data_IF_832825994955
#
_entry.id   IF_832825994955
#
_cell.length_a   1.000
_cell.length_b   1.000
_cell.length_c   1.000
_cell.angle_alpha   90.00
_cell.angle_beta   90.00
_cell.angle_gamma   90.00
#
_symmetry.space_group_name_H-M   'P 1'
#
loop_
_entity.id
_entity.type
_entity.pdbx_description
1 polymer ?
#
# COMPACT_ATOMS: atom_id res chain seq x y z
N UNK A 1 -10.66 5.32 -31.07
CA UNK A 1 -11.74 4.41 -31.27
C UNK A 1 -11.73 3.71 -30.26
N UNK A 2 -12.55 4.11 -28.70
CA UNK A 2 -12.84 3.23 -27.41
C UNK A 2 -13.73 2.41 -27.99
N UNK A 3 -13.36 0.92 -26.95
CA UNK A 3 -14.76 0.07 -26.98
C UNK A 3 -15.32 0.01 -25.86
N UNK A 4 -16.86 0.00 -25.84
CA UNK A 4 -17.42 0.44 -23.97
C UNK A 4 -16.96 -1.13 -23.40
N UNK A 5 -17.02 -0.73 -22.54
CA UNK A 5 -17.04 -1.58 -21.08
C UNK A 5 -18.66 -2.39 -20.64
N UNK A 6 -18.76 -3.60 -20.67
CA UNK A 6 -20.08 -4.19 -20.29
C UNK A 6 -19.91 -4.23 -18.69
N UNK A 7 -20.91 -3.45 -18.27
CA UNK A 7 -21.76 -3.76 -16.73
C UNK A 7 -22.33 -5.29 -16.52
N UNK A 8 -21.66 -5.70 -15.51
CA UNK A 8 -22.41 -7.57 -15.15
C UNK A 8 -22.82 -7.05 -13.52
N UNK A 9 -24.37 -7.01 -13.49
CA UNK A 9 -25.22 -6.55 -12.33
C UNK A 9 -24.87 -8.43 -11.79
N UNK A 10 -24.37 -8.30 -10.74
CA UNK A 10 -24.66 -10.02 -9.81
C UNK A 10 -26.28 -9.28 -9.05
N UNK A 11 -26.87 -10.72 -9.15
CA UNK A 11 -28.38 -10.94 -8.48
C UNK A 11 -28.15 -11.34 -7.18
N UNK A 12 -28.64 -10.95 -6.10
CA UNK A 12 -28.39 -11.63 -4.44
C UNK A 12 -29.85 -12.56 -4.76
N UNK A 13 -29.56 -14.18 -4.73
CA UNK A 13 -30.33 -14.64 -3.91
C UNK A 13 -29.38 -15.77 -3.86
N UNK A 14 -29.56 -16.34 -2.49
CA UNK A 14 -30.07 -17.78 -2.03
C UNK A 14 -29.23 -18.19 -0.96
N UNK A 15 -30.26 -18.35 -0.02
CA UNK A 15 -30.00 -18.84 1.50
C UNK A 15 -30.51 -20.16 1.55
N UNK A 16 -29.66 -20.96 2.18
CA UNK A 16 -31.14 -22.13 3.35
C UNK A 16 -30.28 -21.76 4.81
N UNK A 17 -30.86 -21.57 6.03
CA UNK A 17 -32.14 -22.52 6.37
C UNK A 17 -31.54 -23.34 7.30
N UNK A 18 -32.20 -23.08 9.15
CA UNK A 18 -31.69 -23.43 10.39
C UNK A 18 -31.73 -24.69 10.55
N UNK A 19 -31.10 -24.94 11.54
CA UNK A 19 -31.14 -26.49 12.27
C UNK A 19 -31.19 -26.51 13.67
N UNK A 20 -31.98 -26.58 14.31
CA UNK A 20 -32.27 -26.58 15.98
C UNK A 20 -32.53 -28.34 16.32
N UNK A 21 -32.53 -28.62 17.74
CA UNK A 21 -31.76 -30.00 18.20
C UNK A 21 -32.76 -30.92 19.20
N UNK A 22 -32.36 -32.28 19.06
CA UNK A 22 -32.97 -33.24 20.16
C UNK A 22 -31.73 -33.84 20.08
N UNK A 23 -32.01 -34.41 21.57
CA UNK A 23 -30.77 -35.36 22.83
C UNK A 23 -30.95 -36.47 22.36
N UNK A 24 -30.76 -37.71 22.71
CA UNK A 24 -30.55 -38.56 23.86
C UNK A 24 -29.08 -39.07 23.92
N UNK A 25 -29.10 -40.16 25.66
CA UNK A 25 -28.68 -40.04 26.34
C UNK A 25 -27.51 -41.29 26.07
N UNK A 26 -26.70 -41.30 26.90
CA UNK A 26 -25.84 -42.33 28.26
C UNK A 26 -25.06 -43.35 28.01
N UNK A 27 -24.07 -42.90 28.14
CA UNK A 27 -23.43 -44.16 28.99
C UNK A 27 -21.76 -43.33 29.86
N UNK A 28 -21.79 -43.76 31.07
CA UNK A 28 -20.43 -43.25 31.50
C UNK A 28 -18.97 -44.31 31.70
N UNK A 29 -17.80 -44.13 31.27
CA UNK A 29 -16.67 -44.85 32.40
C UNK A 29 -15.84 -43.26 32.21
N UNK A 30 -15.22 -43.30 33.39
CA UNK A 30 -13.89 -42.21 34.07
C UNK A 30 -12.93 -42.41 32.76
N UNK A 31 -12.26 -41.82 32.96
CA UNK A 31 -10.78 -41.28 33.43
C UNK A 31 -10.55 -40.25 33.49
N UNK A 32 -10.68 -39.64 34.43
CA UNK A 32 -9.53 -38.25 35.04
C UNK A 32 -8.46 -37.95 34.38
N UNK A 33 -8.07 -37.20 33.91
CA UNK A 33 -6.53 -36.95 33.48
C UNK A 33 -6.70 -35.21 33.55
N UNK A 34 -5.58 -34.78 34.94
CA UNK A 34 -5.28 -33.64 35.15
C UNK A 34 -4.20 -32.47 34.30
N UNK A 35 -4.73 -32.03 33.63
CA UNK A 35 -4.43 -31.50 32.68
C UNK A 35 -4.46 -29.83 33.58
N UNK A 36 -3.32 -29.34 33.99
CA UNK A 36 -3.19 -27.97 34.60
C UNK A 36 -3.25 -27.16 32.61
N UNK A 37 -4.19 -25.86 32.70
CA UNK A 37 -4.09 -25.62 31.80
C UNK A 37 -2.69 -24.26 31.92
N UNK A 38 -2.01 -24.93 31.08
CA UNK A 38 -0.64 -23.88 30.64
C UNK A 38 -1.05 -22.37 30.30
N UNK A 39 -0.73 -21.64 31.02
CA UNK A 39 -0.96 -20.11 30.62
C UNK A 39 -0.65 -19.43 29.20
N UNK A 40 -1.62 -19.51 28.56
CA UNK A 40 -1.91 -18.61 27.31
C UNK A 40 -0.81 -18.15 26.81
N UNK A 41 0.79 -18.09 26.53
CA UNK A 41 1.46 -17.36 26.03
C UNK A 41 0.83 -16.66 24.46
N UNK A 42 0.60 -15.00 24.99
CA UNK A 42 0.27 -13.67 24.31
C UNK A 42 1.44 -13.94 23.72
N UNK A 43 1.68 -14.08 22.35
CA UNK A 43 3.34 -13.83 21.49
C UNK A 43 2.65 -12.14 21.32
N UNK A 44 3.71 -11.12 22.19
CA UNK A 44 3.66 -10.14 21.52
C UNK A 44 4.05 -10.05 20.72
N UNK A 45 3.80 -9.32 19.56
CA UNK A 45 3.93 -8.82 17.98
C UNK A 45 5.12 -8.36 18.27
N UNK A 46 6.32 -8.82 18.01
CA UNK A 46 7.66 -8.23 18.17
C UNK A 46 7.58 -6.70 17.19
N UNK A 47 7.32 -5.84 17.73
CA UNK A 47 7.09 -4.68 16.62
C UNK A 47 8.50 -4.69 15.76
N UNK A 48 8.63 -4.78 14.68
CA UNK A 48 9.88 -4.80 13.67
C UNK A 48 9.87 -3.08 14.05
N UNK A 49 11.21 -2.79 14.11
CA UNK A 49 11.42 -1.04 14.12
C UNK A 49 11.70 -0.37 13.02
N UNK A 50 11.12 0.62 12.52
CA UNK A 50 10.53 0.97 11.07
C UNK A 50 12.16 1.39 10.65
N UNK A 51 12.56 1.20 9.58
CA UNK A 51 13.61 1.35 9.05
C UNK A 51 14.45 2.99 8.78
N UNK A 52 15.06 3.42 8.43
CA UNK A 52 15.78 5.22 8.60
C UNK A 52 15.34 4.58 7.03
N UNK A 53 14.44 5.91 6.49
CA UNK A 53 13.86 6.23 5.50
C UNK A 53 14.71 7.47 4.86
N UNK A 54 15.07 7.96 3.73
CA UNK A 54 15.40 9.42 2.98
C UNK A 54 14.27 9.14 1.75
N UNK A 55 14.32 10.48 1.49
CA UNK A 55 13.31 11.09 0.44
C UNK A 55 14.16 11.96 -0.65
N UNK A 56 14.49 11.25 -1.44
CA UNK A 56 15.04 11.82 -2.72
C UNK A 56 14.35 11.75 -4.37
N UNK A 57 14.95 12.85 -5.55
CA UNK A 57 14.10 12.23 -6.31
C UNK A 57 14.65 11.03 -7.25
N UNK A 58 14.10 10.89 -8.31
CA UNK A 58 14.08 9.63 -8.85
C UNK A 58 15.39 10.15 -10.23
N UNK A 59 15.73 9.01 -9.63
CA UNK A 59 17.23 8.82 -11.24
C UNK A 59 16.58 7.32 -12.27
N UNK A 60 17.82 7.90 -13.61
CA UNK A 60 16.89 7.17 -14.36
C UNK A 60 17.76 5.67 -13.99
N UNK A 61 18.71 5.70 -12.98
CA UNK A 61 19.48 4.55 -12.92
C UNK A 61 18.92 3.74 -11.47
N UNK A 62 17.62 4.40 -11.10
CA UNK A 62 16.56 3.32 -10.24
C UNK A 62 15.59 2.89 -10.84
N UNK A 63 15.98 2.77 -12.42
CA UNK A 63 15.15 2.25 -13.32
C UNK A 63 14.21 0.50 -12.65
N UNK A 64 15.50 -0.22 -12.64
CA UNK A 64 15.12 -1.23 -11.92
C UNK A 64 14.94 -1.71 -10.53
N UNK A 65 14.63 -0.85 -9.97
CA UNK A 65 14.53 -0.56 -8.64
C UNK A 65 12.43 -0.12 -8.69
N UNK A 66 12.45 0.77 -9.66
CA UNK A 66 11.05 1.19 -9.90
C UNK A 66 10.35 0.29 -10.33
N UNK A 67 10.81 -0.40 -11.24
CA UNK A 67 9.74 -1.74 -11.82
C UNK A 67 9.58 -2.61 -11.06
N UNK A 68 10.00 -2.84 -9.79
CA UNK A 68 9.74 -3.47 -9.38
C UNK A 68 8.34 -3.64 -7.97
N UNK A 69 7.81 -1.98 -8.22
CA UNK A 69 6.26 -1.73 -7.64
C UNK A 69 5.61 -1.46 -8.91
N UNK A 70 6.21 -1.19 -10.29
CA UNK A 70 5.28 -0.73 -10.65
C UNK A 70 4.83 -1.96 -12.12
N UNK A 71 5.51 -2.66 -11.55
CA UNK A 71 5.15 -4.25 -12.79
C UNK A 71 4.40 -4.99 -11.89
N UNK A 72 4.29 -5.07 -10.50
CA UNK A 72 3.58 -5.31 -9.26
C UNK A 72 2.12 -5.64 -9.83
N UNK A 73 1.19 -6.49 -10.02
CA UNK A 73 -0.03 -6.44 -9.83
C UNK A 73 -1.14 -5.94 -8.57
N UNK A 74 -0.25 -6.97 -7.82
CA UNK A 74 -0.43 -6.20 -6.33
C UNK A 74 -0.54 -4.79 -5.72
N UNK A 75 0.57 -4.27 -6.16
CA UNK A 75 0.52 -2.76 -5.82
C UNK A 75 -0.36 -2.11 -7.44
N UNK A 76 -0.44 -2.65 -8.35
CA UNK A 76 -0.77 -1.57 -9.55
C UNK A 76 -2.35 -1.79 -9.68
N UNK A 77 -3.19 -2.39 -8.82
CA UNK A 77 -4.23 -2.80 -9.09
C UNK A 77 -4.80 -1.54 -8.15
N UNK A 78 -4.04 -0.75 -7.74
CA UNK A 78 -4.99 0.45 -6.57
C UNK A 78 -4.51 1.89 -7.69
N UNK A 79 -4.07 1.73 -8.43
CA UNK A 79 -3.51 2.97 -9.78
C UNK A 79 -4.09 2.95 -10.27
N UNK A 80 -4.32 4.45 -11.00
CA UNK A 80 -5.16 4.48 -12.48
C UNK A 80 -4.24 4.60 -13.40
N UNK A 81 -2.58 4.02 -13.35
CA UNK A 81 -1.50 4.28 -14.64
C UNK A 81 -1.63 2.59 -14.74
N UNK A 82 -0.97 2.21 -16.07
CA UNK A 82 -0.37 1.26 -16.41
C UNK A 82 0.80 0.74 -15.85
N UNK A 83 0.92 -0.57 -15.58
CA UNK A 83 1.76 -1.03 -14.82
C UNK A 83 3.10 -0.57 -16.53
N UNK A 84 4.37 -0.73 -15.79
CA UNK A 84 5.38 -0.59 -16.53
C UNK A 84 5.94 -2.26 -16.46
N UNK A 85 6.51 -2.78 -17.59
CA UNK A 85 6.47 -4.11 -17.64
C UNK A 85 7.95 -4.42 -18.30
N UNK A 86 8.23 -3.22 -19.36
CA UNK A 86 9.47 -3.47 -19.48
C UNK A 86 10.69 -2.51 -19.13
N UNK A 87 11.70 -1.87 -19.25
CA UNK A 87 13.19 -1.30 -19.22
C UNK A 87 12.18 0.00 -20.08
N UNK A 88 11.88 -0.28 -21.04
CA UNK A 88 11.81 1.04 -21.31
C UNK A 88 10.58 1.53 -21.24
N UNK A 89 9.67 0.84 -20.99
CA UNK A 89 8.67 1.28 -20.47
C UNK A 89 8.87 2.26 -19.26
N UNK A 90 9.57 1.67 -18.65
CA UNK A 90 10.07 1.95 -17.19
C UNK A 90 10.30 3.69 -17.12
N UNK A 91 11.39 3.74 -18.60
CA UNK A 91 12.61 4.44 -18.53
C UNK A 91 11.44 5.88 -18.87
N UNK A 92 10.70 5.29 -20.17
CA UNK A 92 9.61 6.44 -20.20
C UNK A 92 8.58 7.04 -19.24
N UNK A 93 8.67 6.20 -18.54
CA UNK A 93 7.40 6.42 -17.43
C UNK A 93 8.48 7.63 -16.11
N UNK A 94 9.51 7.35 -16.14
CA UNK A 94 10.82 8.40 -15.24
C UNK A 94 10.65 9.39 -16.21
N UNK A 95 11.40 9.54 -17.69
CA UNK A 95 11.51 11.29 -18.60
C UNK A 95 10.34 11.93 -18.52
N UNK A 96 9.01 10.76 -18.75
CA UNK A 96 7.84 11.69 -19.39
C UNK A 96 6.74 12.09 -17.71
N UNK A 97 6.77 11.46 -16.77
CA UNK A 97 5.91 11.29 -16.45
C UNK A 97 6.22 12.05 -14.89
N UNK A 98 7.69 11.03 -14.20
CA UNK A 98 8.37 11.82 -12.78
C UNK A 98 9.42 12.99 -12.90
N UNK A 99 10.15 12.81 -13.67
CA UNK A 99 10.91 14.21 -14.16
C UNK A 99 10.56 15.54 -13.88
N UNK A 100 9.33 15.66 -14.80
CA UNK A 100 8.86 17.08 -14.61
C UNK A 100 7.40 16.82 -13.68
N UNK A 101 7.68 15.75 -12.54
CA UNK A 101 6.46 16.31 -11.57
C UNK A 101 6.84 17.38 -10.83
N UNK A 102 5.73 18.11 -10.58
CA UNK A 102 6.20 19.53 -9.58
C UNK A 102 6.99 18.58 -7.82
N UNK A 103 6.59 17.78 -7.96
CA UNK A 103 7.17 17.29 -6.41
C UNK A 103 7.19 15.85 -5.97
N UNK A 104 8.01 14.58 -6.42
CA UNK A 104 8.22 13.34 -6.89
C UNK A 104 9.40 13.04 -6.05
N UNK A 105 9.50 11.88 -5.13
CA UNK A 105 10.42 11.39 -4.30
C UNK A 105 10.32 10.47 -4.18
N UNK A 106 11.45 9.62 -4.69
CA UNK A 106 11.71 8.42 -4.20
C UNK A 106 11.34 8.39 -2.26
N UNK A 107 10.96 7.22 -2.01
CA UNK A 107 11.22 6.65 -0.52
C UNK A 107 12.27 5.72 -0.80
N UNK A 108 13.79 5.80 0.08
CA UNK A 108 14.76 4.75 0.16
C UNK A 108 14.42 4.41 1.11
N UNK A 109 15.37 3.49 1.57
CA UNK A 109 15.85 2.59 2.41
C UNK A 109 17.08 1.88 2.05
N UNK A 110 18.41 2.47 2.61
CA UNK A 110 19.78 2.13 2.39
C UNK A 110 20.53 2.43 1.18
N UNK A 111 19.76 3.85 0.51
CA UNK A 111 19.45 4.38 -0.60
C UNK A 111 19.11 3.87 -1.59
N UNK A 112 18.12 2.52 -1.47
CA UNK A 112 17.36 2.16 -2.76
C UNK A 112 15.92 2.13 -2.68
N UNK A 113 15.41 3.14 -3.82
CA UNK A 113 13.77 2.70 -3.79
C UNK A 113 12.91 1.62 -3.91
N UNK A 114 12.54 2.14 -2.62
CA UNK A 114 11.12 0.52 -2.63
C UNK A 114 9.72 1.72 -2.92
N UNK A 115 9.44 2.26 -3.18
CA UNK A 115 8.16 3.42 -3.18
C UNK A 115 8.98 4.22 -3.59
N UNK A 116 7.44 5.22 -3.88
CA UNK A 116 7.84 6.76 -4.28
C UNK A 116 6.75 7.41 -3.81
N UNK A 117 6.59 8.68 -3.28
CA UNK A 117 5.66 9.56 -3.07
C UNK A 117 5.60 11.03 -3.87
N UNK A 118 4.39 11.29 -3.77
CA UNK A 118 4.41 12.80 -5.00
C UNK A 118 2.76 13.89 -4.44
N UNK A 119 3.33 15.12 -4.63
CA UNK A 119 2.29 16.25 -4.53
C UNK A 119 2.10 16.66 -5.72
N UNK A 120 1.19 16.85 -5.85
CA UNK A 120 0.59 17.86 -6.88
C UNK A 120 -0.32 18.98 -6.44
N UNK A 121 -0.36 20.37 -6.97
CA UNK A 121 -1.01 21.32 -7.03
C UNK A 121 -2.28 20.63 -6.55
N UNK A 122 -3.63 21.17 -6.17
CA UNK A 122 -4.76 21.28 -6.88
C UNK A 122 -4.97 22.65 -8.01
N UNK A 123 -5.66 22.40 -9.22
CA UNK A 123 -5.85 23.13 -10.20
C UNK A 123 -6.76 24.13 -10.18
N UNK A 124 -6.16 25.50 -10.59
CA UNK A 124 -7.06 26.83 -10.52
C UNK A 124 -6.95 27.30 -9.10
N UNK A 125 -7.82 27.39 -8.60
CA UNK A 125 -7.91 28.65 -7.64
C UNK A 125 -7.47 27.95 -6.05
N UNK A 126 -7.96 26.51 -6.48
CA UNK A 126 -7.91 26.01 -4.98
C UNK A 126 -6.19 25.59 -5.15
N UNK A 127 -4.97 26.18 -5.35
CA UNK A 127 -3.91 25.78 -5.37
C UNK A 127 -3.27 26.03 -4.18
N UNK A 128 -4.19 26.42 -2.90
CA UNK A 128 -3.36 26.30 -1.43
C UNK A 128 -3.92 24.44 -0.98
N UNK A 129 -4.26 23.72 -1.83
CA UNK A 129 -4.68 22.64 -1.82
C UNK A 129 -3.61 21.54 -2.80
N UNK A 130 -3.61 20.81 -2.10
CA UNK A 130 -2.35 19.62 -3.02
C UNK A 130 -2.76 18.05 -2.70
N UNK A 131 -2.60 16.85 -3.79
CA UNK A 131 -3.01 15.97 -3.84
C UNK A 131 -1.67 15.13 -3.65
N UNK A 132 -1.79 13.96 -2.32
CA UNK A 132 -1.10 13.09 -1.58
C UNK A 132 -1.01 11.83 -2.93
N UNK A 133 0.09 11.47 -3.63
CA UNK A 133 -0.35 10.41 -4.02
C UNK A 133 1.23 9.19 -3.70
N UNK A 134 0.85 8.12 -3.49
CA UNK A 134 2.15 7.16 -2.85
C UNK A 134 2.05 5.59 -3.50
N UNK A 135 2.56 5.40 -3.39
CA UNK A 135 3.58 3.74 -4.45
C UNK A 135 4.43 2.93 -3.22
N UNK A 136 4.37 1.53 -3.32
CA UNK A 136 5.27 0.93 -2.27
C UNK A 136 5.21 -0.58 -2.69
N UNK A 137 6.56 -1.16 -3.05
CA UNK A 137 6.44 -2.51 -3.54
C UNK A 137 6.06 -3.25 -2.14
N UNK A 138 5.45 -4.44 -2.51
CA UNK A 138 4.44 -5.09 -2.19
C UNK A 138 5.17 -5.97 -0.50
N UNK A 139 6.66 -6.14 -1.11
CA UNK A 139 7.34 -6.42 0.51
C UNK A 139 7.31 -5.83 1.42
N UNK A 140 7.40 -4.45 1.31
CA UNK A 140 7.42 -3.42 2.29
C UNK A 140 5.84 -3.35 3.05
N UNK A 141 4.89 -3.65 2.22
CA UNK A 141 3.51 -3.65 3.89
C UNK A 141 3.71 -3.94 4.50
N UNK A 142 3.01 -3.26 5.66
CA UNK A 142 2.27 -3.54 6.79
C UNK A 142 3.45 -3.17 7.96
N UNK A 143 4.44 -2.47 7.17
CA UNK A 143 5.40 -1.91 8.28
C UNK A 143 5.99 -0.79 8.65
N UNK A 144 4.95 0.21 8.27
CA UNK A 144 5.04 2.11 8.38
C UNK A 144 5.47 2.50 7.97
N UNK A 145 6.11 2.08 6.63
CA UNK A 145 7.26 2.55 6.36
C UNK A 145 6.55 3.94 5.07
N UNK A 146 5.53 3.92 4.46
CA UNK A 146 4.78 4.85 3.90
C UNK A 146 4.03 6.02 5.13
N UNK A 147 3.80 5.32 6.13
CA UNK A 147 3.77 6.70 7.55
C UNK A 147 5.20 7.30 7.74
N UNK A 148 5.72 6.65 8.04
CA UNK A 148 6.96 7.50 8.39
C UNK A 148 7.92 8.51 6.72
N UNK A 149 7.57 7.93 5.87
CA UNK A 149 7.79 8.84 4.51
C UNK A 149 6.93 10.26 4.47
N UNK A 150 5.61 9.66 4.83
CA UNK A 150 5.17 10.95 4.03
C UNK A 150 4.72 11.62 5.72
N UNK A 151 5.11 11.21 6.83
CA UNK A 151 5.70 12.27 7.73
C UNK A 151 6.70 13.59 7.44
N UNK A 152 7.42 12.83 6.59
CA UNK A 152 8.71 13.29 6.32
C UNK A 152 8.31 14.50 5.15
N UNK A 153 8.07 13.81 4.35
CA UNK A 153 7.36 14.59 2.89
C UNK A 153 6.58 15.86 3.15
N UNK A 154 5.40 15.22 4.17
CA UNK A 154 4.52 16.87 4.67
C UNK A 154 5.13 17.65 4.94
N UNK A 155 6.61 17.31 5.85
CA UNK A 155 7.39 18.39 6.73
C UNK A 155 8.19 18.92 5.82
N UNK A 156 8.83 18.67 4.35
CA UNK A 156 9.09 18.70 3.61
C UNK A 156 8.41 20.33 2.60
N UNK A 157 7.35 19.43 2.43
CA UNK A 157 6.40 20.25 1.60
C UNK A 157 6.06 21.88 2.02
N UNK A 158 5.54 21.84 3.50
CA UNK A 158 5.25 23.10 3.63
C UNK A 158 5.46 23.84 3.92
N UNK A 159 7.69 23.75 3.59
CA UNK A 159 8.36 24.37 3.92
C UNK A 159 8.52 25.06 2.60
N UNK A 160 8.37 24.40 1.81
CA UNK A 160 8.91 24.77 0.30
C UNK A 160 7.48 25.10 -0.46
N UNK A 161 6.38 25.31 -0.18
CA UNK A 161 5.18 25.33 -0.72
C UNK A 161 4.56 26.15 0.21
N UNK A 162 4.75 27.57 0.69
CA UNK A 162 4.22 28.16 1.66
C UNK A 162 2.81 28.61 1.73
N UNK A 163 2.25 28.11 0.41
CA UNK A 163 0.87 28.53 -0.35
C UNK A 163 -0.14 27.59 0.08
N UNK A 164 0.24 26.21 1.04
CA UNK A 164 -0.59 25.15 1.41
C UNK A 164 -1.13 25.87 2.36
N UNK A 165 -2.42 25.55 2.46
CA UNK A 165 -2.88 25.36 3.98
C UNK A 165 -3.15 24.10 4.51
N UNK A 166 -3.43 24.27 5.86
CA UNK A 166 -3.27 22.63 6.58
C UNK A 166 -4.92 22.00 6.90
#
# INVERSE_FOLDING_TARGET
>A
MARPIKNLTVDASSRPEKATPHQITSSCSQMERDTTPQPNQLVGEEKKPIPDITLRPLELSDVEDLMKWKSDDRVMRFTTRQACTTKDEALDCIESFIMPHPWFRAICIEDRPVGSLAFRPAPGDEKHRAWLGYSLAYDYWGRGITTAAVKKAVAAIFKEWPHLER
#
